data_IF_805482942645
#
_entry.id   IF_805482942645
#
_cell.length_a   1.000
_cell.length_b   1.000
_cell.length_c   1.000
_cell.angle_alpha   90.00
_cell.angle_beta   90.00
_cell.angle_gamma   90.00
#
_symmetry.space_group_name_H-M   'P 1'
#
loop_
_entity.id
_entity.type
_entity.pdbx_description
1 polymer ?
#
# COMPACT_ATOMS: atom_id res chain seq x y z
N UNK A 1 -8.41 14.89 1.54
CA UNK A 1 -9.05 13.07 1.66
C UNK A 1 -8.22 12.49 0.32
N UNK A 2 -7.39 11.59 0.65
CA UNK A 2 -6.52 11.03 -0.57
C UNK A 2 -7.02 9.54 -0.90
N UNK A 3 -7.67 9.04 -0.44
CA UNK A 3 -8.53 7.61 -1.06
C UNK A 3 -9.67 8.45 -2.41
N UNK A 4 -9.40 7.98 -3.71
CA UNK A 4 -9.97 8.68 -4.42
C UNK A 4 -10.84 7.92 -5.05
N UNK A 5 -11.27 6.70 -5.10
CA UNK A 5 -12.14 5.93 -5.26
C UNK A 5 -12.25 4.56 -4.88
N UNK A 6 -13.56 4.34 -4.33
CA UNK A 6 -13.81 2.86 -4.13
C UNK A 6 -15.01 2.04 -4.69
N UNK A 7 -14.73 0.72 -5.81
CA UNK A 7 -15.13 -0.20 -6.12
C UNK A 7 -15.82 -1.60 -5.65
N UNK A 8 -16.68 -1.60 -6.11
CA UNK A 8 -17.06 -2.56 -5.64
C UNK A 8 -17.43 -3.53 -6.86
N UNK A 9 -16.86 -4.35 -7.69
CA UNK A 9 -17.63 -4.91 -9.02
C UNK A 9 -18.77 -5.69 -8.05
N UNK A 10 -18.44 -6.44 -7.16
CA UNK A 10 -19.35 -7.10 -7.30
C UNK A 10 -19.37 -7.67 -5.68
N UNK A 11 -20.32 -8.96 -5.07
CA UNK A 11 -19.74 -9.37 -3.65
C UNK A 11 -19.08 -9.47 -2.74
N UNK A 12 -17.38 -10.33 -3.40
CA UNK A 12 -16.57 -10.65 -3.52
C UNK A 12 -15.07 -9.68 -3.38
N UNK A 13 -15.16 -8.82 -4.53
CA UNK A 13 -14.26 -8.26 -4.91
C UNK A 13 -14.51 -6.68 -4.34
N UNK A 14 -13.37 -6.07 -3.34
CA UNK A 14 -13.26 -4.81 -3.51
C UNK A 14 -11.57 -3.56 -3.78
N UNK A 15 -12.46 -3.12 -4.63
CA UNK A 15 -10.78 -1.41 -5.43
C UNK A 15 -11.07 -1.14 -4.31
N UNK A 16 -9.52 -0.28 -4.00
CA UNK A 16 -9.49 1.15 -3.61
C UNK A 16 -8.41 1.97 -4.57
N UNK A 17 -8.72 2.72 -4.26
CA UNK A 17 -7.67 3.61 -5.27
C UNK A 17 -7.21 4.72 -4.72
N UNK A 18 -6.22 5.45 -4.08
CA UNK A 18 -5.66 6.12 -3.46
C UNK A 18 -4.55 7.45 -4.86
N UNK A 19 -4.89 8.38 -4.74
CA UNK A 19 -4.61 9.33 -5.55
C UNK A 19 -3.46 10.24 -4.60
N UNK A 20 -2.20 10.19 -5.18
CA UNK A 20 -0.91 10.28 -3.76
C UNK A 20 -0.63 11.82 -4.42
N UNK A 21 -0.47 12.86 -3.51
CA UNK A 21 -0.90 14.28 -3.65
C UNK A 21 -0.30 14.75 -2.52
N UNK A 22 0.23 13.72 -1.19
CA UNK A 22 1.11 13.95 -0.43
C UNK A 22 2.22 13.82 -0.38
N UNK A 23 3.39 14.63 0.17
CA UNK A 23 4.71 14.46 0.38
C UNK A 23 5.04 12.92 1.04
N UNK A 24 5.91 12.47 1.44
CA UNK A 24 7.24 11.44 1.85
C UNK A 24 6.67 11.58 3.19
N UNK A 25 7.31 12.83 4.03
CA UNK A 25 6.24 12.40 5.48
C UNK A 25 5.19 12.83 6.16
N UNK A 26 4.02 13.28 4.92
CA UNK A 26 3.10 13.15 5.69
C UNK A 26 2.57 11.81 5.35
N UNK A 27 2.82 11.03 4.25
CA UNK A 27 2.70 9.90 4.10
C UNK A 27 3.63 8.47 4.87
N UNK A 28 4.41 9.28 5.45
CA UNK A 28 5.46 8.34 6.88
C UNK A 28 4.60 8.50 7.75
N UNK A 29 4.10 9.50 8.16
CA UNK A 29 3.93 10.36 10.02
C UNK A 29 2.81 9.09 10.61
N UNK A 30 1.72 8.90 10.10
CA UNK A 30 0.51 7.92 10.62
C UNK A 30 1.58 6.42 10.49
N UNK A 31 2.15 6.16 9.73
CA UNK A 31 2.15 4.81 9.63
C UNK A 31 3.54 3.78 10.65
N UNK A 32 2.77 2.83 10.90
CA UNK A 32 3.90 1.76 11.79
C UNK A 32 4.09 0.68 10.89
N UNK A 33 5.55 0.70 10.45
CA UNK A 33 6.27 0.20 9.42
C UNK A 33 6.89 -0.83 9.87
N UNK A 34 7.00 -2.40 9.72
CA UNK A 34 7.78 -3.14 10.27
C UNK A 34 9.32 -3.39 10.03
N UNK A 35 10.46 -3.27 10.62
CA UNK A 35 11.36 -3.29 9.91
C UNK A 35 11.94 -3.21 8.41
N UNK A 36 11.74 -4.06 8.08
CA UNK A 36 11.55 -4.90 6.76
C UNK A 36 10.88 -3.27 5.90
N UNK A 37 9.83 -3.41 6.15
CA UNK A 37 9.21 -2.58 4.99
C UNK A 37 9.91 -1.20 5.07
N UNK A 38 10.60 -0.71 6.50
CA UNK A 38 11.40 0.78 7.06
C UNK A 38 12.25 0.45 5.45
N UNK A 39 13.15 -0.28 5.80
CA UNK A 39 14.37 -0.83 5.08
C UNK A 39 14.17 -0.61 3.61
N UNK A 40 13.24 -1.48 3.46
CA UNK A 40 12.72 -0.93 1.90
C UNK A 40 12.52 0.08 1.22
N UNK A 41 11.89 0.82 2.17
CA UNK A 41 11.18 2.27 1.38
C UNK A 41 12.41 2.96 1.29
N UNK A 42 13.11 3.07 2.59
CA UNK A 42 14.39 4.16 2.38
C UNK A 42 15.55 3.76 1.74
N UNK A 43 15.36 2.39 1.05
CA UNK A 43 16.39 1.86 0.28
C UNK A 43 15.82 2.61 -1.82
N UNK A 44 14.96 3.03 -1.59
CA UNK A 44 14.26 3.62 -3.07
C UNK A 44 15.33 4.56 -3.11
N UNK A 45 15.33 4.62 -4.59
CA UNK A 45 16.19 5.82 -5.18
C UNK A 45 15.65 7.23 -5.97
N UNK A 46 14.13 6.77 -5.37
CA UNK A 46 12.92 8.25 -5.88
C UNK A 46 11.99 8.28 -4.99
N UNK A 47 11.37 9.46 -4.77
CA UNK A 47 10.09 9.89 -3.95
C UNK A 47 9.71 9.40 -4.20
N UNK A 48 9.21 9.46 -5.63
CA UNK A 48 8.01 8.90 -6.46
C UNK A 48 7.82 7.55 -5.83
N UNK A 49 8.51 6.75 -6.33
CA UNK A 49 8.76 5.29 -5.34
C UNK A 49 8.23 4.86 -4.08
N UNK A 50 9.16 5.73 -3.32
CA UNK A 50 8.86 5.88 -2.03
C UNK A 50 7.59 6.01 -1.64
N UNK A 51 6.89 6.85 -2.18
CA UNK A 51 5.51 7.75 -2.44
C UNK A 51 4.43 6.83 -2.81
N UNK A 52 4.88 6.01 -3.48
CA UNK A 52 4.18 5.04 -4.19
C UNK A 52 4.15 3.65 -2.95
N UNK A 53 4.96 3.41 -2.58
CA UNK A 53 5.12 2.44 -1.26
C UNK A 53 3.89 2.57 -0.13
N UNK A 54 4.35 3.93 0.33
CA UNK A 54 3.93 4.57 1.78
C UNK A 54 1.72 4.59 1.04
N UNK A 55 1.38 4.86 -0.05
CA UNK A 55 0.18 4.88 -0.40
C UNK A 55 -0.63 3.45 -0.36
N UNK A 56 0.36 2.75 -0.76
CA UNK A 56 -0.38 0.93 -0.95
C UNK A 56 -0.57 0.84 1.09
N UNK A 57 0.25 1.14 1.29
CA UNK A 57 0.38 0.90 3.49
C UNK A 57 -0.69 1.80 4.26
N UNK A 58 -1.37 2.79 2.99
CA UNK A 58 -2.56 3.80 3.24
C UNK A 58 -3.48 2.99 2.99
N UNK A 59 -3.91 2.14 1.60
CA UNK A 59 -4.46 1.72 1.16
C UNK A 59 -4.62 0.39 2.09
N UNK A 60 -4.06 -0.71 2.68
CA UNK A 60 -3.62 -1.60 3.38
C UNK A 60 -4.63 -1.38 4.75
N UNK A 61 -4.28 0.02 5.27
CA UNK A 61 -4.88 0.73 6.82
C UNK A 61 -6.38 0.80 6.11
N UNK A 62 -7.01 1.54 5.04
CA UNK A 62 -8.41 1.63 4.37
C UNK A 62 -9.12 0.58 4.36
N UNK A 63 -8.24 -1.18 4.56
CA UNK A 63 -9.01 -2.03 4.36
C UNK A 63 -9.00 -2.77 5.85
N UNK A 64 -8.13 -2.17 6.87
CA UNK A 64 -8.01 -3.05 8.40
C UNK A 64 -6.70 -3.37 8.21
N UNK A 65 -6.17 -3.05 7.40
CA UNK A 65 -4.52 -4.33 7.41
C UNK A 65 -3.88 -3.45 8.06
N UNK A 66 -3.16 -4.08 8.89
CA UNK A 66 -1.11 -3.23 9.19
C UNK A 66 -0.23 -3.99 7.99
N UNK A 67 0.89 -3.21 8.15
CA UNK A 67 2.36 -3.56 7.46
C UNK A 67 2.46 -4.72 7.62
N UNK A 68 2.17 -5.28 8.96
CA UNK A 68 2.61 -6.67 9.12
C UNK A 68 1.67 -7.74 8.39
N UNK A 69 0.68 -7.12 8.46
CA UNK A 69 -0.22 -8.45 7.74
C UNK A 69 0.23 -8.85 6.43
N UNK A 70 0.65 -8.27 5.76
CA UNK A 70 1.24 -8.25 4.01
C UNK A 70 2.27 -9.08 4.16
N UNK A 71 2.72 -9.93 3.49
CA UNK A 71 3.94 -10.26 2.92
C UNK A 71 4.10 -11.13 1.56
N UNK A 72 5.34 -11.21 1.12
CA UNK A 72 5.70 -11.76 -0.22
C UNK A 72 6.30 -12.63 -0.14
N UNK A 73 5.76 -13.78 -1.56
CA UNK A 73 6.69 -14.68 -1.53
C UNK A 73 8.23 -14.13 -2.47
N UNK A 74 9.05 -15.61 -2.93
CA UNK A 74 10.15 -15.68 -3.11
C UNK A 74 10.09 -15.21 -4.89
N UNK A 75 8.72 -14.86 -5.22
CA UNK A 75 8.45 -14.27 -6.73
C UNK A 75 7.98 -13.24 -6.78
N UNK A 76 7.45 -12.76 -5.42
CA UNK A 76 6.99 -11.42 -4.97
C UNK A 76 5.78 -10.83 -5.27
N UNK A 77 4.95 -12.21 -5.02
CA UNK A 77 3.65 -12.17 -5.34
C UNK A 77 2.84 -11.67 -3.36
N UNK A 78 1.99 -11.02 -3.58
CA UNK A 78 1.48 -10.30 -2.19
C UNK A 78 0.71 -11.36 -1.56
N UNK A 79 0.23 -11.75 -0.17
CA UNK A 79 -0.38 -12.46 0.51
C UNK A 79 -0.70 -11.71 1.39
N UNK A 80 -2.15 -12.35 2.19
CA UNK A 80 -2.34 -11.29 3.77
C UNK A 80 -2.80 -12.80 4.46
N UNK A 81 -2.06 -12.49 5.56
CA UNK A 81 -2.51 -13.34 6.64
C UNK A 81 -3.37 -14.22 6.96
N UNK A 82 -4.89 -13.38 6.85
CA UNK A 82 -5.82 -14.07 7.01
C UNK A 82 -6.31 -14.86 5.50
N UNK A 83 -5.57 -15.40 4.59
CA UNK A 83 -5.66 -15.82 3.94
C UNK A 83 -6.37 -15.23 2.24
N UNK A 84 -7.08 -14.01 2.42
CA UNK A 84 -7.57 -13.09 2.09
C UNK A 84 -6.54 -12.84 0.01
N UNK A 85 -7.04 -12.82 -0.75
CA UNK A 85 -6.72 -12.42 -1.91
C UNK A 85 -6.14 -11.19 -2.16
N UNK A 86 -5.36 -10.81 -2.48
CA UNK A 86 -4.77 -9.35 -2.73
C UNK A 86 -3.88 -9.36 -4.12
N UNK A 87 -4.03 -8.02 -4.85
CA UNK A 87 -3.07 -7.61 -6.10
C UNK A 87 -3.13 -6.35 -5.68
N UNK A 88 -2.04 -5.60 -6.07
CA UNK A 88 -1.52 -4.57 -5.63
C UNK A 88 -0.94 -3.96 -7.03
N UNK A 89 -1.00 -2.77 -7.54
CA UNK A 89 -0.18 -1.82 -8.60
C UNK A 89 -0.26 -0.53 -8.37
N UNK A 90 0.55 0.18 -8.76
CA UNK A 90 1.10 1.35 -8.66
C UNK A 90 1.00 2.50 -9.77
N UNK A 91 1.02 3.31 -10.48
CA UNK A 91 1.21 3.78 -11.89
C UNK A 91 1.56 5.40 -11.27
N UNK A 92 2.61 6.03 -11.31
CA UNK A 92 2.93 7.74 -11.16
C UNK A 92 2.40 7.79 -10.16
N UNK A 93 0.85 8.51 -9.64
CA UNK A 93 0.67 9.19 -8.63
C UNK A 93 -0.46 8.47 -8.19
N UNK A 94 -0.90 7.01 -8.56
CA UNK A 94 -2.06 6.34 -8.60
C UNK A 94 -1.54 5.04 -7.34
N UNK A 95 -2.12 4.41 -6.74
CA UNK A 95 -2.26 3.20 -5.66
C UNK A 95 -3.17 2.54 -6.47
#
# INVERSE_FOLDING_TARGET
MPLYKTLTPNLQTCVKIWKITESFNALMAPLQLTENSFNRVNGMKSELHQRGFLSVRHLLKEFGYTDADLFYDDFGKPYLKDGKQISITHSFNFS
#
